data_IF_718196090415
#
_entry.id   IF_718196090415
#
_cell.length_a   1.000
_cell.length_b   1.000
_cell.length_c   1.000
_cell.angle_alpha   90.00
_cell.angle_beta   90.00
_cell.angle_gamma   90.00
#
_symmetry.space_group_name_H-M   'P 1'
#
loop_
_entity.id
_entity.type
_entity.pdbx_description
1 polymer ?
#
# COMPACT_ATOMS: atom_id res chain seq x y z
N UNK A 1 -16.37 -36.30 -18.35
CA UNK A 1 -14.89 -35.54 -19.14
C UNK A 1 -14.60 -34.76 -18.14
N UNK A 2 -13.38 -34.84 -17.32
CA UNK A 2 -13.14 -33.97 -16.67
C UNK A 2 -12.74 -32.22 -17.48
N UNK A 3 -13.18 -31.18 -17.23
CA UNK A 3 -12.34 -30.11 -18.17
C UNK A 3 -10.96 -29.68 -17.32
N UNK A 4 -9.79 -30.11 -17.95
CA UNK A 4 -8.84 -29.34 -17.70
C UNK A 4 -8.80 -28.35 -17.04
N UNK A 5 -7.99 -28.18 -15.64
CA UNK A 5 -7.67 -27.12 -15.19
C UNK A 5 -6.77 -26.00 -15.58
N UNK A 6 -7.84 -24.95 -16.00
CA UNK A 6 -7.18 -23.72 -16.52
C UNK A 6 -6.64 -22.55 -16.00
N UNK A 7 -5.80 -22.21 -15.54
CA UNK A 7 -5.03 -20.50 -15.02
C UNK A 7 -4.95 -19.12 -16.10
N UNK A 8 -4.89 -18.00 -15.72
CA UNK A 8 -4.86 -17.08 -16.29
C UNK A 8 -4.68 -15.63 -15.68
N UNK A 9 -4.11 -15.15 -15.80
CA UNK A 9 -3.19 -13.72 -15.58
C UNK A 9 -3.49 -12.46 -16.38
N UNK A 10 -4.40 -11.53 -15.81
CA UNK A 10 -4.18 -10.55 -17.11
C UNK A 10 -3.90 -8.64 -15.84
N UNK A 11 -3.61 -8.01 -16.42
CA UNK A 11 -2.73 -7.11 -16.21
C UNK A 11 -3.76 -6.00 -16.67
N UNK A 12 -4.31 -5.67 -15.63
CA UNK A 12 -5.40 -4.21 -15.46
C UNK A 12 -5.01 -2.96 -15.43
N UNK A 13 -4.53 -2.36 -16.91
CA UNK A 13 -4.45 -1.53 -16.78
C UNK A 13 -5.42 0.21 -16.29
N UNK A 14 -4.63 0.74 -15.50
CA UNK A 14 -5.39 1.74 -14.86
C UNK A 14 -4.44 3.16 -15.17
N UNK A 15 -5.33 4.33 -15.18
CA UNK A 15 -4.90 5.90 -15.43
C UNK A 15 -3.89 5.71 -13.90
N UNK A 16 -3.37 6.65 -13.96
CA UNK A 16 -3.32 7.34 -12.33
C UNK A 16 -4.16 7.62 -11.46
N UNK A 17 -3.84 6.66 -10.56
CA UNK A 17 -4.70 6.86 -9.66
C UNK A 17 -4.40 8.02 -8.27
N UNK A 18 -5.41 9.37 -8.06
CA UNK A 18 -5.28 10.30 -7.08
C UNK A 18 -6.47 9.72 -5.87
N UNK A 19 -6.03 10.79 -4.91
CA UNK A 19 -7.12 10.87 -3.55
C UNK A 19 -8.43 11.22 -4.52
N UNK A 20 -8.75 10.35 -3.81
CA UNK A 20 -10.70 10.21 -3.85
C UNK A 20 -11.37 9.40 -5.22
N UNK A 21 -10.41 8.85 -6.22
CA UNK A 21 -10.69 7.48 -6.86
C UNK A 21 -11.67 6.73 -6.27
N UNK A 22 -12.56 6.32 -7.71
CA UNK A 22 -13.39 4.43 -6.93
C UNK A 22 -12.55 3.34 -7.44
N UNK A 23 -11.37 2.97 -6.64
CA UNK A 23 -11.00 1.64 -7.05
C UNK A 23 -11.31 1.02 -7.70
N UNK A 24 -12.80 0.59 -7.14
CA UNK A 24 -13.52 -0.81 -7.36
C UNK A 24 -14.23 -0.25 -8.68
N UNK A 25 -14.79 0.83 -9.10
CA UNK A 25 -14.74 1.53 -10.59
C UNK A 25 -14.06 1.35 -11.57
N UNK A 26 -12.87 1.83 -11.40
CA UNK A 26 -11.49 1.61 -12.06
C UNK A 26 -11.23 0.43 -12.67
N UNK A 27 -11.10 -0.43 -11.67
CA UNK A 27 -10.47 -1.54 -11.48
C UNK A 27 -11.60 -2.90 -12.47
N UNK A 28 -13.32 -2.35 -12.31
CA UNK A 28 -13.54 -3.21 -13.07
C UNK A 28 -14.00 -2.29 -14.84
N UNK A 29 -13.81 -1.89 -14.77
CA UNK A 29 -13.16 -1.13 -16.50
C UNK A 29 -12.52 -1.69 -16.66
N UNK A 30 -11.29 -2.00 -16.39
CA UNK A 30 -9.89 -2.38 -16.52
C UNK A 30 -10.04 -4.12 -16.74
N UNK A 31 -11.04 -4.50 -15.87
CA UNK A 31 -10.48 -5.80 -15.94
C UNK A 31 -11.91 -6.46 -17.29
N UNK A 32 -13.06 -5.03 -17.86
CA UNK A 32 -13.74 -5.66 -18.82
C UNK A 32 -12.97 -5.41 -19.78
N UNK A 33 -11.89 -4.36 -20.19
CA UNK A 33 -11.03 -4.16 -21.64
C UNK A 33 -9.69 -5.24 -21.58
N UNK A 34 -9.50 -5.90 -20.20
CA UNK A 34 -8.50 -6.93 -20.24
C UNK A 34 -8.84 -8.44 -20.17
N UNK A 35 -9.96 -8.93 -19.60
CA UNK A 35 -10.07 -9.95 -19.49
C UNK A 35 -11.94 -9.82 -19.98
N UNK A 36 -12.59 -9.30 -20.17
CA UNK A 36 -14.16 -9.22 -20.59
C UNK A 36 -15.05 -9.25 -19.14
N UNK A 37 -14.43 -9.01 -18.17
CA UNK A 37 -15.23 -8.41 -16.89
C UNK A 37 -14.58 -9.97 -15.70
N UNK A 38 -15.22 -9.92 -14.73
CA UNK A 38 -15.06 -10.55 -13.36
C UNK A 38 -15.86 -11.84 -13.69
N UNK A 39 -15.16 -12.87 -13.07
CA UNK A 39 -16.42 -14.30 -13.19
C UNK A 39 -16.71 -14.59 -11.44
N UNK A 40 -17.57 -14.98 -11.77
CA UNK A 40 -17.63 -15.34 -10.21
C UNK A 40 -16.22 -16.63 -9.55
N UNK A 41 -15.39 -16.16 -8.77
CA UNK A 41 -14.26 -17.03 -8.15
C UNK A 41 -13.41 -16.03 -8.68
N UNK A 42 -13.25 -15.22 -9.33
CA UNK A 42 -11.91 -14.80 -10.17
C UNK A 42 -11.29 -13.70 -8.76
N UNK A 43 -10.60 -13.78 -8.56
CA UNK A 43 -9.39 -13.14 -7.63
C UNK A 43 -8.97 -11.79 -8.25
N UNK A 44 -9.27 -11.26 -7.74
CA UNK A 44 -8.46 -9.26 -7.91
C UNK A 44 -7.05 -8.85 -6.98
N UNK A 45 -6.36 -8.75 -7.45
CA UNK A 45 -5.03 -8.94 -6.23
C UNK A 45 -4.51 -7.18 -6.73
N UNK A 46 -5.21 -5.86 -6.00
CA UNK A 46 -4.50 -4.74 -5.99
C UNK A 46 -2.91 -4.54 -5.18
N UNK A 47 -2.09 -3.65 -5.68
CA UNK A 47 -1.04 -3.67 -4.62
C UNK A 47 -1.38 -2.37 -3.89
N UNK A 48 -0.43 -2.03 -2.39
CA UNK A 48 -1.28 -1.22 -1.42
C UNK A 48 -0.95 0.24 -2.19
N UNK A 49 0.00 0.97 -2.18
CA UNK A 49 0.02 2.40 -3.04
C UNK A 49 -1.11 2.96 -3.60
N UNK A 50 -1.59 2.57 -4.74
CA UNK A 50 -2.85 2.94 -5.48
C UNK A 50 -4.29 2.54 -4.29
N UNK A 51 -4.40 1.77 -3.69
CA UNK A 51 -5.11 1.83 -2.52
C UNK A 51 -4.87 3.00 -1.53
N UNK A 52 -4.16 2.75 -0.91
CA UNK A 52 -3.67 4.02 -0.13
C UNK A 52 -3.95 5.22 -0.44
N UNK A 53 -3.06 5.39 -2.09
CA UNK A 53 -3.33 6.85 -2.74
C UNK A 53 -4.78 7.14 -2.46
N UNK A 54 -5.81 6.53 -3.29
CA UNK A 54 -7.74 6.50 -3.47
C UNK A 54 -8.01 7.32 -2.05
N UNK A 55 -7.79 6.82 -1.06
CA UNK A 55 -8.08 6.51 0.45
C UNK A 55 -7.57 7.70 1.58
N UNK A 56 -6.09 8.49 0.13
CA UNK A 56 -5.89 9.81 1.01
C UNK A 56 -4.75 9.53 2.02
N UNK A 57 -4.26 8.62 1.95
CA UNK A 57 -3.02 7.96 2.86
C UNK A 57 -1.85 8.28 2.76
N UNK A 58 -1.72 10.07 2.29
CA UNK A 58 -0.89 10.58 1.49
C UNK A 58 -0.11 11.45 2.89
N UNK A 59 0.88 11.44 3.50
CA UNK A 59 1.41 12.74 4.30
C UNK A 59 2.85 13.44 3.91
N UNK A 60 2.18 14.43 3.99
CA UNK A 60 3.88 15.33 3.59
C UNK A 60 5.05 15.29 4.94
N UNK A 61 6.26 14.84 4.46
CA UNK A 61 7.10 14.99 5.36
C UNK A 61 7.25 16.38 6.50
N UNK A 62 7.18 17.22 5.51
CA UNK A 62 6.99 18.92 6.58
C UNK A 62 6.23 18.53 7.19
N UNK A 63 5.06 18.34 7.26
CA UNK A 63 3.99 18.54 7.95
C UNK A 63 4.18 17.67 9.15
N UNK A 64 4.81 16.56 9.62
CA UNK A 64 5.03 15.97 10.56
C UNK A 64 6.04 16.65 11.62
N UNK A 65 5.86 16.26 13.20
CA UNK A 65 6.28 16.89 14.38
C UNK A 65 6.83 15.63 14.92
N UNK A 66 8.07 15.43 14.84
CA UNK A 66 8.30 14.25 15.97
C UNK A 66 8.32 14.17 17.04
N UNK A 67 8.50 13.18 17.75
CA UNK A 67 8.06 13.06 19.27
C UNK A 67 9.90 12.94 19.85
N UNK A 68 9.95 13.16 20.96
CA UNK A 68 11.06 12.48 21.68
C UNK A 68 11.53 10.73 21.39
N UNK A 69 10.29 10.30 21.30
CA UNK A 69 10.63 8.75 20.78
C UNK A 69 10.85 8.62 19.61
N UNK A 70 10.86 9.35 18.50
CA UNK A 70 11.12 9.25 17.63
C UNK A 70 12.36 9.58 17.56
N UNK A 71 12.55 10.82 17.85
CA UNK A 71 13.73 11.32 17.85
C UNK A 71 15.04 10.14 18.48
N UNK A 72 14.60 9.17 19.37
CA UNK A 72 15.53 8.63 19.63
C UNK A 72 15.69 7.30 18.25
N UNK A 73 14.27 6.89 18.48
CA UNK A 73 14.39 5.55 17.43
C UNK A 73 15.73 6.20 15.41
N UNK A 74 15.25 7.60 15.73
CA UNK A 74 16.21 7.68 14.44
C UNK A 74 17.45 8.38 14.55
N UNK A 75 18.03 8.46 15.89
CA UNK A 75 19.21 8.09 15.96
C UNK A 75 19.97 7.15 16.08
N UNK A 76 19.12 6.04 16.67
CA UNK A 76 19.61 4.66 17.20
C UNK A 76 19.87 4.08 15.66
N UNK A 77 18.41 3.87 14.92
CA UNK A 77 18.80 2.74 13.57
C UNK A 77 18.99 4.60 12.29
N UNK A 78 19.74 5.45 12.42
CA UNK A 78 19.68 6.12 11.76
C UNK A 78 18.90 6.01 10.40
N UNK A 79 17.41 6.85 10.58
CA UNK A 79 16.41 6.94 9.89
C UNK A 79 15.87 8.41 10.29
N UNK A 80 15.56 8.79 8.86
CA UNK A 80 14.86 10.02 9.01
C UNK A 80 13.65 10.26 10.48
N UNK A 81 14.09 11.39 11.14
CA UNK A 81 12.76 11.50 11.97
C UNK A 81 11.30 11.62 11.81
N UNK A 82 11.63 11.96 10.79
CA UNK A 82 9.50 12.06 10.54
C UNK A 82 9.41 10.83 10.34
N UNK A 83 9.93 9.94 9.45
CA UNK A 83 9.89 8.11 9.02
C UNK A 83 9.12 7.94 10.73
N UNK A 84 10.54 8.38 11.37
CA UNK A 84 10.03 7.42 12.67
C UNK A 84 9.23 7.24 13.50
N UNK A 85 8.19 9.16 13.22
CA UNK A 85 6.99 9.55 14.09
C UNK A 85 5.99 8.56 13.09
N UNK A 86 5.97 9.07 11.78
CA UNK A 86 5.26 7.80 11.09
C UNK A 86 4.90 6.54 11.44
N UNK A 87 6.12 5.84 11.37
CA UNK A 87 5.92 4.34 12.01
C UNK A 87 5.54 4.13 13.05
N UNK A 88 6.08 5.43 14.29
CA UNK A 88 5.22 4.89 15.36
C UNK A 88 4.17 5.29 15.73
N UNK A 89 3.43 6.14 14.80
CA UNK A 89 1.57 6.68 14.55
C UNK A 89 1.27 5.35 13.92
N UNK A 90 1.66 4.18 12.68
CA UNK A 90 0.81 3.45 11.94
C UNK A 90 1.24 1.86 12.62
N UNK A 91 1.77 1.55 13.78
CA UNK A 91 2.23 0.35 14.83
C UNK A 91 2.08 0.47 15.88
N UNK A 92 1.27 -0.45 16.25
CA UNK A 92 0.88 -0.94 17.54
C UNK A 92 2.55 -1.22 18.50
N UNK A 93 3.30 -1.43 17.97
CA UNK A 93 4.98 -1.56 18.94
C UNK A 93 6.15 -2.16 17.70
N UNK A 94 7.16 -1.26 18.11
CA UNK A 94 8.51 -1.58 17.58
C UNK A 94 9.51 -2.54 18.18
N UNK A 95 9.42 -3.87 17.55
CA UNK A 95 9.98 -4.60 17.37
C UNK A 95 11.89 -4.38 17.56
N UNK A 96 12.00 -3.56 16.49
CA UNK A 96 13.73 -3.39 16.92
C UNK A 96 14.12 -2.87 15.50
N UNK A 97 15.12 -2.55 14.98
CA UNK A 97 15.11 -2.00 13.37
C UNK A 97 17.44 -2.41 13.09
N UNK A 98 17.60 -1.78 12.10
CA UNK A 98 18.67 -1.95 11.76
C UNK A 98 19.24 -0.85 10.98
N UNK A 99 20.06 -0.17 10.53
CA UNK A 99 20.71 1.04 10.34
C UNK A 99 19.21 1.17 8.66
N UNK A 100 19.07 2.20 9.00
CA UNK A 100 18.04 2.63 7.56
C UNK A 100 16.89 2.42 7.73
N UNK A 101 16.40 1.41 8.63
CA UNK A 101 14.61 0.41 8.81
C UNK A 101 14.30 0.08 10.04
N UNK A 102 13.26 0.02 10.40
CA UNK A 102 12.48 -0.46 12.17
C UNK A 102 11.83 -1.31 11.53
N UNK A 103 11.75 -2.07 12.21
CA UNK A 103 10.87 -3.76 12.55
C UNK A 103 9.43 -2.94 13.01
N UNK A 104 8.57 -3.15 12.69
CA UNK A 104 7.19 -2.76 13.59
C UNK A 104 6.51 -3.85 13.44
N UNK A 105 4.72 -3.83 14.42
CA UNK A 105 4.24 -4.77 14.38
C UNK A 105 2.84 -3.63 14.58
#
# INVERSE_FOLDING_TARGET
MSVPLSFSVYGLSTPLITVGNDITAITAKAAEEAAGGFADGDILVLAESPLATAEGRIIRLSDVMPSARANALAQEYSIDVRLAEIVLQESDEIVGGVPGYLLAR
#
